data_IF_196928947136
#
_entry.id   IF_196928947136
#
_cell.length_a   1.000
_cell.length_b   1.000
_cell.length_c   1.000
_cell.angle_alpha   90.00
_cell.angle_beta   90.00
_cell.angle_gamma   90.00
#
_symmetry.space_group_name_H-M   'P 1'
#
loop_
_entity.id
_entity.type
_entity.pdbx_description
1 polymer ?
#
# COMPACT_ATOMS: atom_id res chain seq x y z
N UNK A 1 13.55 -7.78 33.59
CA UNK A 1 12.87 -6.79 32.78
C UNK A 1 12.98 -7.70 31.26
N UNK A 2 11.35 -7.32 30.89
CA UNK A 2 10.71 -8.04 29.74
C UNK A 2 11.41 -7.76 28.57
N UNK A 3 12.51 -7.76 27.69
CA UNK A 3 12.15 -6.47 26.47
C UNK A 3 12.19 -7.09 25.04
N UNK A 4 11.24 -7.70 25.17
CA UNK A 4 10.77 -8.61 24.03
C UNK A 4 9.40 -8.15 23.12
N UNK A 5 8.29 -6.95 24.09
CA UNK A 5 7.18 -7.20 23.89
C UNK A 5 6.79 -6.83 21.94
N UNK A 6 7.81 -6.08 21.43
CA UNK A 6 6.92 -5.56 19.97
C UNK A 6 8.19 -5.76 19.03
N UNK A 7 9.24 -6.81 18.83
CA UNK A 7 10.24 -7.09 18.16
C UNK A 7 9.66 -7.90 16.94
N UNK A 8 9.22 -7.71 15.38
CA UNK A 8 8.83 -8.24 14.74
C UNK A 8 9.69 -9.59 14.34
N UNK A 9 9.19 -10.71 13.46
CA UNK A 9 9.83 -11.75 12.77
C UNK A 9 11.10 -11.48 12.67
N UNK A 10 11.00 -10.84 11.58
CA UNK A 10 12.09 -10.35 10.82
C UNK A 10 13.02 -9.43 11.12
N UNK A 11 12.98 -8.51 12.11
CA UNK A 11 13.67 -7.87 12.80
C UNK A 11 14.86 -9.40 13.76
N UNK A 12 14.26 -10.17 14.41
CA UNK A 12 14.62 -10.86 15.12
C UNK A 12 15.45 -11.90 14.24
N UNK A 13 15.02 -12.07 13.23
CA UNK A 13 15.82 -12.99 12.20
C UNK A 13 17.47 -12.18 11.56
N UNK A 14 17.14 -11.08 11.82
CA UNK A 14 18.01 -9.73 11.21
C UNK A 14 19.26 -9.92 11.91
N UNK A 15 18.79 -9.20 12.72
CA UNK A 15 19.74 -9.61 14.46
C UNK A 15 20.39 -10.78 14.78
N UNK A 16 19.62 -12.07 14.42
CA UNK A 16 20.09 -12.93 14.76
C UNK A 16 21.39 -13.71 13.67
N UNK A 17 21.60 -13.18 12.61
CA UNK A 17 22.14 -13.47 11.16
C UNK A 17 23.39 -12.60 11.50
N UNK A 18 23.26 -11.38 11.82
CA UNK A 18 24.16 -10.08 12.26
C UNK A 18 25.05 -10.65 13.10
N UNK A 19 24.56 -11.37 14.30
CA UNK A 19 25.65 -12.42 15.47
C UNK A 19 26.14 -13.76 15.17
N UNK A 20 25.53 -14.13 14.19
CA UNK A 20 26.26 -15.05 13.81
C UNK A 20 25.06 -16.66 14.27
N UNK A 21 24.04 -16.11 14.47
CA UNK A 21 23.10 -17.13 15.06
C UNK A 21 22.77 -17.66 13.65
N UNK A 22 22.69 -19.24 13.36
CA UNK A 22 21.80 -19.95 12.30
C UNK A 22 20.28 -19.84 12.50
N UNK A 23 19.54 -19.45 11.55
CA UNK A 23 18.38 -19.35 11.64
C UNK A 23 17.80 -19.84 10.87
N UNK A 24 16.57 -20.55 10.87
CA UNK A 24 15.60 -21.40 10.10
C UNK A 24 14.19 -20.59 9.83
N UNK A 25 13.75 -21.12 8.54
CA UNK A 25 12.30 -20.01 8.15
C UNK A 25 11.23 -20.33 8.90
N UNK A 26 11.38 -21.54 9.39
CA UNK A 26 10.11 -22.56 9.68
C UNK A 26 10.02 -21.40 11.90
N UNK A 27 11.18 -21.34 12.28
CA UNK A 27 10.82 -21.10 13.48
C UNK A 27 9.93 -19.88 13.92
N UNK A 28 9.26 -19.78 14.83
CA UNK A 28 8.49 -19.08 15.25
C UNK A 28 9.10 -18.01 15.91
N UNK A 29 8.38 -16.87 16.28
CA UNK A 29 9.07 -15.58 17.11
C UNK A 29 9.98 -15.85 18.45
N UNK A 30 8.55 -16.94 19.51
CA UNK A 30 9.33 -17.64 20.56
C UNK A 30 10.92 -17.77 20.41
N UNK A 31 11.16 -19.23 19.56
CA UNK A 31 11.96 -20.09 19.03
C UNK A 31 13.55 -18.76 19.45
N UNK A 32 12.96 -17.76 18.13
CA UNK A 32 14.09 -16.86 17.96
C UNK A 32 14.15 -16.03 19.24
N UNK A 33 13.29 -15.44 19.82
CA UNK A 33 13.67 -15.17 21.25
C UNK A 33 14.30 -15.71 22.09
N UNK A 34 14.03 -17.13 21.94
CA UNK A 34 14.84 -18.15 22.92
C UNK A 34 16.27 -18.02 22.20
N UNK A 35 16.41 -18.31 21.27
CA UNK A 35 17.67 -18.69 19.97
C UNK A 35 18.43 -17.13 20.71
N UNK A 36 17.87 -15.66 20.46
CA UNK A 36 18.93 -14.77 20.53
C UNK A 36 19.32 -14.83 22.21
N UNK A 37 18.14 -14.91 23.20
CA UNK A 37 18.41 -14.64 24.19
C UNK A 37 19.86 -16.18 25.12
N UNK A 38 19.29 -16.99 24.50
CA UNK A 38 20.82 -18.17 24.57
C UNK A 38 22.31 -17.95 24.20
N UNK A 39 22.32 -16.78 22.86
CA UNK A 39 23.56 -16.79 22.03
C UNK A 39 24.43 -16.45 22.97
N UNK A 40 25.80 -16.30 22.61
CA UNK A 40 27.00 -16.17 23.33
C UNK A 40 26.94 -14.54 23.57
N UNK A 41 26.54 -13.98 22.18
CA UNK A 41 26.57 -12.69 21.95
C UNK A 41 25.83 -11.69 22.91
N UNK A 42 24.92 -12.43 22.80
CA UNK A 42 23.70 -11.95 24.16
C UNK A 42 24.20 -12.15 25.62
N UNK A 43 24.86 -12.72 25.81
CA UNK A 43 25.51 -13.21 27.39
C UNK A 43 26.65 -12.38 27.22
N UNK A 44 27.71 -12.21 26.63
CA UNK A 44 29.02 -11.55 26.93
C UNK A 44 28.65 -10.39 26.74
N UNK A 45 27.83 -9.36 25.85
CA UNK A 45 27.22 -8.17 25.68
C UNK A 45 25.47 -8.06 25.39
N UNK A 46 25.13 -7.93 26.24
CA UNK A 46 23.72 -7.81 26.14
C UNK A 46 23.18 -6.72 25.30
N UNK A 47 23.99 -5.25 25.52
CA UNK A 47 23.71 -3.59 25.32
C UNK A 47 24.26 -3.48 23.74
N UNK A 48 25.34 -4.37 23.17
CA UNK A 48 25.38 -4.34 21.77
C UNK A 48 23.98 -4.83 21.09
N UNK A 49 23.27 -6.57 21.62
CA UNK A 49 22.45 -6.82 21.20
C UNK A 49 21.17 -5.80 21.04
N UNK A 50 20.89 -5.58 21.98
CA UNK A 50 19.77 -4.45 22.44
C UNK A 50 19.94 -3.21 21.60
N UNK A 51 21.04 -2.77 21.00
CA UNK A 51 21.08 -2.03 20.18
C UNK A 51 20.64 -2.26 18.43
N UNK A 52 21.34 -3.86 18.25
CA UNK A 52 21.11 -4.10 16.85
C UNK A 52 19.18 -4.52 16.54
N UNK A 53 19.09 -5.00 17.92
CA UNK A 53 17.41 -4.93 17.61
C UNK A 53 16.46 -3.73 17.43
N UNK A 54 16.86 -2.59 17.90
CA UNK A 54 16.53 -0.71 17.84
C UNK A 54 16.66 -0.71 16.43
N UNK A 55 17.80 -0.92 15.60
CA UNK A 55 18.40 -0.62 14.65
C UNK A 55 17.36 -1.30 13.38
N UNK A 56 17.48 -2.42 13.79
CA UNK A 56 16.64 -3.28 13.17
C UNK A 56 14.92 -2.91 13.07
N UNK A 57 14.56 -2.14 13.79
CA UNK A 57 12.62 -1.92 14.00
C UNK A 57 13.32 -0.95 13.27
N UNK A 58 14.04 0.11 13.87
CA UNK A 58 14.09 1.52 12.85
C UNK A 58 14.31 1.22 11.71
N UNK A 59 14.57 0.26 10.83
CA UNK A 59 15.39 0.37 9.60
C UNK A 59 13.63 0.10 9.08
N UNK A 60 13.15 -1.13 9.66
CA UNK A 60 12.11 -1.61 8.81
C UNK A 60 11.00 -0.72 9.40
N UNK A 61 10.91 -0.05 10.48
CA UNK A 61 9.95 1.21 10.19
C UNK A 61 10.29 2.14 9.17
N UNK A 62 11.61 2.68 8.89
CA UNK A 62 11.51 3.48 7.92
C UNK A 62 11.11 3.36 6.31
N UNK A 63 11.27 1.60 6.03
CA UNK A 63 10.70 0.84 4.96
C UNK A 63 9.67 0.80 4.51
N UNK A 64 8.65 0.81 6.11
CA UNK A 64 7.39 0.69 6.12
C UNK A 64 6.67 2.06 5.48
N UNK A 65 7.06 3.24 6.16
CA UNK A 65 6.94 4.64 5.96
C UNK A 65 7.54 4.76 4.25
N UNK A 66 8.10 4.41 3.52
CA UNK A 66 8.31 4.42 2.25
C UNK A 66 7.36 3.68 1.84
N UNK A 67 7.31 2.70 1.83
CA UNK A 67 6.17 1.93 1.13
C UNK A 67 4.79 2.33 1.35
N UNK A 68 4.26 2.98 2.00
CA UNK A 68 3.39 3.74 2.81
C UNK A 68 3.26 5.14 1.71
N UNK A 69 4.27 5.98 1.78
CA UNK A 69 4.39 6.66 0.58
C UNK A 69 4.08 6.70 -0.94
N UNK A 70 4.88 5.23 -0.81
CA UNK A 70 4.74 5.14 -2.63
C UNK A 70 3.34 4.55 -2.59
N UNK A 71 2.80 3.68 -1.99
CA UNK A 71 0.98 3.41 -1.99
C UNK A 71 0.24 4.73 -1.94
N UNK A 72 0.69 5.54 -1.27
CA UNK A 72 -0.24 6.44 -1.07
C UNK A 72 -0.45 7.34 -2.50
N UNK A 73 0.98 7.79 -2.81
CA UNK A 73 1.59 7.91 -4.19
C UNK A 73 0.81 7.62 -5.75
N UNK A 74 0.70 5.98 -5.59
CA UNK A 74 -0.11 5.85 -6.31
C UNK A 74 -1.75 5.39 -6.39
N UNK A 75 -2.38 5.79 -5.13
CA UNK A 75 -3.28 5.66 -5.18
C UNK A 75 -4.19 7.47 -5.68
N UNK A 76 -3.29 8.31 -5.36
CA UNK A 76 -3.79 9.60 -5.72
C UNK A 76 -3.27 9.62 -7.02
N UNK A 77 -2.61 8.88 -8.06
CA UNK A 77 -2.45 9.07 -9.74
C UNK A 77 -3.93 8.16 -9.87
N UNK A 78 -4.27 7.07 -9.32
CA UNK A 78 -5.61 6.45 -9.74
C UNK A 78 -6.55 7.14 -9.71
N UNK A 79 -7.10 7.81 -8.33
CA UNK A 79 -8.25 8.69 -8.29
C UNK A 79 -8.10 9.78 -9.05
N UNK A 80 -6.43 10.54 -9.29
CA UNK A 80 -6.42 11.59 -10.68
C UNK A 80 -7.17 11.19 -11.97
N UNK A 81 -6.96 9.94 -12.60
CA UNK A 81 -7.43 8.74 -13.23
C UNK A 81 -8.68 8.86 -13.89
N UNK A 82 -9.25 8.20 -12.71
CA UNK A 82 -10.62 7.91 -12.47
C UNK A 82 -11.49 9.55 -12.71
N UNK A 83 -11.16 10.50 -12.01
CA UNK A 83 -11.72 11.87 -11.90
C UNK A 83 -11.74 12.36 -13.13
N UNK A 84 -10.71 11.95 -13.82
CA UNK A 84 -9.95 12.55 -15.74
C UNK A 84 -11.71 11.65 -16.58
N UNK A 85 -11.42 10.36 -16.16
CA UNK A 85 -12.49 9.28 -16.98
C UNK A 85 -14.16 9.94 -16.87
N UNK A 86 -13.81 10.11 -15.22
CA UNK A 86 -15.71 10.85 -15.07
C UNK A 86 -16.08 11.79 -15.67
N UNK A 87 -15.12 13.16 -16.07
CA UNK A 87 -15.17 14.54 -17.37
C UNK A 87 -15.33 14.03 -18.34
N UNK A 88 -14.63 13.47 -18.72
CA UNK A 88 -14.75 13.18 -20.50
C UNK A 88 -16.32 12.18 -20.30
N UNK A 89 -16.33 11.16 -19.82
CA UNK A 89 -17.71 10.47 -19.66
C UNK A 89 -18.78 11.62 -19.50
N UNK A 90 -19.17 12.25 -18.32
CA UNK A 90 -19.99 13.18 -18.46
C UNK A 90 -20.14 14.16 -20.12
N UNK A 91 -19.08 14.79 -20.26
CA UNK A 91 -19.18 15.21 -21.51
C UNK A 91 -19.43 14.85 -22.79
N UNK A 92 -19.23 13.28 -22.82
CA UNK A 92 -19.80 12.90 -24.25
C UNK A 92 -20.89 12.32 -23.60
N UNK A 93 -21.62 12.05 -22.65
CA UNK A 93 -23.53 12.00 -22.27
C UNK A 93 -23.82 13.04 -22.29
N UNK A 94 -23.25 14.07 -22.26
CA UNK A 94 -23.71 15.39 -22.22
C UNK A 94 -24.24 15.98 -24.02
N UNK A 95 -22.47 15.12 -24.75
CA UNK A 95 -22.91 15.80 -26.15
C UNK A 95 -24.12 14.68 -27.00
N UNK A 96 -23.96 13.81 -26.26
CA UNK A 96 -25.19 12.85 -26.81
C UNK A 96 -26.41 13.11 -26.81
N UNK A 97 -26.61 13.66 -25.30
CA UNK A 97 -28.29 14.35 -24.95
C UNK A 97 -28.49 15.40 -26.11
N UNK A 98 -27.62 16.21 -26.50
CA UNK A 98 -27.87 17.70 -27.31
C UNK A 98 -28.18 16.91 -28.54
N UNK A 99 -27.52 15.89 -29.06
CA UNK A 99 -27.52 15.19 -30.40
C UNK A 99 -29.15 14.73 -30.64
N UNK A 100 -29.36 13.36 -29.45
CA UNK A 100 -30.63 12.71 -29.15
C UNK A 100 -31.71 14.24 -29.38
N UNK A 101 -31.70 15.04 -28.86
CA UNK A 101 -32.49 16.43 -28.71
C UNK A 101 -32.77 17.11 -29.95
N UNK A 102 -32.01 17.44 -30.70
CA UNK A 102 -31.48 18.34 -31.81
C UNK A 102 -31.91 16.94 -32.83
N UNK A 103 -31.96 15.75 -32.94
CA UNK A 103 -32.72 14.86 -33.83
C UNK A 103 -34.06 14.90 -33.62
N UNK A 104 -34.58 15.00 -32.61
CA UNK A 104 -36.01 15.17 -32.25
C UNK A 104 -36.52 16.10 -32.86
N UNK A 105 -36.17 17.08 -32.94
CA UNK A 105 -36.51 18.21 -33.26
C UNK A 105 -36.52 18.83 -35.04
N UNK A 106 -35.48 17.83 -35.68
CA UNK A 106 -35.80 17.39 -37.12
C UNK A 106 -36.66 16.93 -37.32
N UNK A 107 -37.28 15.67 -36.65
CA UNK A 107 -38.02 14.77 -36.62
C UNK A 107 -39.31 15.55 -36.31
N UNK A 108 -39.77 16.70 -35.47
CA UNK A 108 -40.99 16.75 -35.21
C UNK A 108 -41.55 18.03 -36.10
N UNK A 109 -40.17 18.67 -36.59
CA UNK A 109 -40.37 19.69 -37.96
C UNK A 109 -40.78 19.03 -39.29
N UNK A 110 -40.50 17.99 -39.25
CA UNK A 110 -40.74 16.95 -40.88
C UNK A 110 -42.41 16.63 -40.48
N UNK A 111 -42.35 16.59 -39.47
CA UNK A 111 -43.94 15.58 -38.72
C UNK A 111 -44.95 16.93 -39.65
N UNK A 112 -44.97 18.10 -38.99
CA UNK A 112 -45.82 19.09 -38.62
C UNK A 112 -45.61 19.56 -40.30
N UNK A 113 -44.73 19.48 -41.01
CA UNK A 113 -44.92 19.81 -42.57
C UNK A 113 -45.56 18.95 -43.36
N UNK A 114 -45.60 17.24 -43.08
CA UNK A 114 -46.37 16.52 -43.52
C UNK A 114 -47.93 16.22 -43.49
N UNK A 115 -48.03 16.84 -42.02
CA UNK A 115 -49.72 17.16 -41.68
C UNK A 115 -50.59 18.17 -42.14
N UNK A 116 -50.05 19.18 -42.62
CA UNK A 116 -50.01 20.43 -43.72
C UNK A 116 -50.58 20.14 -44.75
N UNK A 117 -50.00 19.32 -45.34
CA UNK A 117 -50.24 18.83 -46.88
C UNK A 117 -51.57 17.88 -47.12
#
# INVERSE_FOLDING_TARGET
MSYHKCTRKEDLINVLNEIGEQVSSKEVIFELKTKLENSKLFKDDPEFVMNLINLSIEDGQSKAEQQLQITNSQLELEKNKLQQIERETNSLLELEKLNCNRQTEKLNFKRQNLKGK
#
